data_IF_769281100004
#
_entry.id   IF_769281100004
#
_cell.length_a   1.000
_cell.length_b   1.000
_cell.length_c   1.000
_cell.angle_alpha   90.00
_cell.angle_beta   90.00
_cell.angle_gamma   90.00
#
_symmetry.space_group_name_H-M   'P 1'
#
loop_
_entity.id
_entity.type
_entity.pdbx_description
1 polymer ?
#
# COMPACT_ATOMS: atom_id res chain seq x y z
N UNK A 1 29.84 -3.98 16.47
CA UNK A 1 28.33 -4.55 16.85
C UNK A 1 28.13 -5.76 15.84
N UNK A 2 28.40 -6.83 15.95
CA UNK A 2 27.88 -8.13 15.39
C UNK A 2 26.68 -8.18 14.92
N UNK A 3 25.86 -8.40 13.99
CA UNK A 3 24.44 -8.60 13.75
C UNK A 3 24.18 -10.20 13.38
N UNK A 4 23.66 -10.69 14.26
CA UNK A 4 23.28 -12.09 14.21
C UNK A 4 22.54 -12.94 13.28
N UNK A 5 21.70 -11.86 12.78
CA UNK A 5 20.00 -11.97 11.62
C UNK A 5 19.74 -10.74 10.81
N UNK A 6 19.28 -11.05 9.71
CA UNK A 6 19.40 -9.87 8.92
C UNK A 6 17.81 -10.86 8.06
N UNK A 7 16.70 -10.18 7.65
CA UNK A 7 15.69 -10.25 6.82
C UNK A 7 15.38 -9.53 5.81
N UNK A 8 14.48 -9.80 4.85
CA UNK A 8 14.50 -8.86 4.08
C UNK A 8 12.48 -9.24 3.51
N UNK A 9 12.09 -8.38 2.73
CA UNK A 9 10.75 -8.84 2.02
C UNK A 9 10.34 -7.51 1.21
N UNK A 10 9.43 -7.88 0.22
CA UNK A 10 8.64 -7.12 -0.86
C UNK A 10 7.41 -5.89 0.22
N UNK A 11 7.76 -5.32 0.41
CA UNK A 11 6.32 -4.41 0.70
C UNK A 11 5.52 -3.95 -0.64
N UNK A 12 4.15 -4.16 -0.25
CA UNK A 12 3.07 -3.72 -1.21
C UNK A 12 2.74 -2.16 -0.74
N UNK A 13 3.44 -1.06 -1.96
CA UNK A 13 3.46 0.09 -1.83
C UNK A 13 1.94 0.68 -2.92
N UNK A 14 1.64 1.90 -1.92
CA UNK A 14 0.59 2.59 -2.82
C UNK A 14 1.40 3.91 -3.22
N UNK A 15 0.99 4.86 -4.14
CA UNK A 15 1.33 6.44 -4.37
C UNK A 15 1.13 7.24 -3.24
N UNK A 16 -0.32 6.87 -2.71
CA UNK A 16 -0.57 7.47 -1.19
C UNK A 16 -0.13 7.49 -0.10
N UNK A 17 0.75 5.77 -0.36
CA UNK A 17 0.89 4.78 1.01
C UNK A 17 -0.30 4.66 1.76
N UNK A 18 -1.49 4.66 1.38
CA UNK A 18 -2.75 4.77 2.14
C UNK A 18 -3.27 3.19 1.84
N UNK A 19 -4.10 2.43 2.55
CA UNK A 19 -4.73 1.16 2.32
C UNK A 19 -5.76 1.16 1.09
N UNK A 20 -5.90 0.64 0.05
CA UNK A 20 -7.08 0.62 -1.04
C UNK A 20 -8.11 -0.79 -0.71
N UNK A 21 -8.94 -1.15 -0.68
CA UNK A 21 -9.93 -1.85 -0.04
C UNK A 21 -11.47 -1.70 -0.74
N UNK A 22 -12.27 -2.31 -1.32
CA UNK A 22 -13.38 -2.20 -1.75
C UNK A 22 -13.78 -3.39 -2.67
N UNK A 23 -14.87 -2.94 -3.99
CA UNK A 23 -15.41 -3.17 -4.94
C UNK A 23 -15.03 -2.84 -6.59
N UNK A 24 -14.37 -3.51 -7.55
CA UNK A 24 -14.38 -3.27 -8.43
C UNK A 24 -15.07 -4.27 -9.22
N UNK A 25 -15.88 -4.62 -10.11
CA UNK A 25 -17.16 -5.08 -10.92
C UNK A 25 -17.02 -6.49 -10.51
N UNK A 26 -17.42 -6.61 -9.27
CA UNK A 26 -17.71 -7.61 -8.41
C UNK A 26 -16.45 -8.21 -7.74
N UNK A 27 -15.05 -7.65 -7.93
CA UNK A 27 -13.77 -8.12 -7.61
C UNK A 27 -13.95 -7.06 -6.06
N UNK A 28 -14.05 -8.04 -4.78
CA UNK A 28 -13.99 -7.38 -3.33
C UNK A 28 -12.20 -7.84 -3.33
N UNK A 29 -11.79 -6.06 -3.25
CA UNK A 29 -10.01 -6.32 -2.88
C UNK A 29 -9.88 -5.81 -1.54
N UNK A 30 -8.83 -5.86 -0.79
CA UNK A 30 -8.17 -5.17 -0.12
C UNK A 30 -6.24 -5.90 0.03
N UNK A 31 -5.91 -4.66 -0.36
CA UNK A 31 -4.37 -4.34 -1.08
C UNK A 31 -3.54 -2.92 -0.14
N UNK A 32 -2.49 -2.65 -0.68
CA UNK A 32 -1.50 -1.42 -0.64
C UNK A 32 -1.53 -1.03 0.67
N UNK A 33 -1.15 -1.87 1.75
CA UNK A 33 -1.25 -1.83 2.86
C UNK A 33 -0.08 -0.83 3.38
N UNK A 34 1.00 -1.03 2.65
CA UNK A 34 2.13 -0.01 2.37
C UNK A 34 3.06 0.19 4.56
N UNK A 35 3.42 -1.39 4.66
CA UNK A 35 3.83 -1.48 5.85
C UNK A 35 3.36 -1.72 6.89
N UNK A 36 1.53 -0.82 6.49
CA UNK A 36 0.57 -1.34 8.32
C UNK A 36 0.07 -2.37 7.85
N UNK A 37 0.16 -3.32 7.01
CA UNK A 37 -0.57 -4.54 6.72
C UNK A 37 -0.88 -5.46 8.14
N UNK A 38 0.00 -5.60 8.88
CA UNK A 38 -0.58 -6.58 9.91
C UNK A 38 -1.14 -5.91 11.05
N UNK A 39 -1.05 -5.05 11.57
CA UNK A 39 -2.46 -4.50 12.10
C UNK A 39 -3.57 -3.79 11.29
N UNK A 40 -3.89 -3.76 10.30
CA UNK A 40 -5.08 -3.31 9.48
C UNK A 40 -5.77 -4.50 8.41
N UNK A 41 -4.46 -5.34 8.57
CA UNK A 41 -5.57 -6.81 7.90
C UNK A 41 -6.74 -6.90 8.39
N UNK A 42 -6.32 -7.31 9.87
CA UNK A 42 -7.21 -7.71 10.98
C UNK A 42 -8.95 -7.06 11.26
N UNK A 43 -8.34 -5.67 10.98
CA UNK A 43 -9.64 -4.96 11.04
C UNK A 43 -10.49 -4.95 9.26
N UNK A 44 -10.03 -4.77 8.84
CA UNK A 44 -10.03 -4.75 7.12
C UNK A 44 -10.43 -6.05 6.93
N UNK A 45 -10.40 -7.39 7.73
CA UNK A 45 -11.10 -8.39 7.04
C UNK A 45 -12.98 -8.38 7.74
N UNK A 46 -12.87 -7.53 8.99
CA UNK A 46 -14.35 -7.28 9.21
C UNK A 46 -15.42 -6.45 8.63
N UNK A 47 -14.44 -5.37 8.00
CA UNK A 47 -15.04 -4.41 7.28
C UNK A 47 -15.78 -4.97 5.62
N UNK A 48 -14.36 -5.47 4.67
CA UNK A 48 -14.82 -6.61 3.92
C UNK A 48 -15.74 -7.53 4.11
N UNK A 49 -15.76 -8.54 5.20
CA UNK A 49 -17.18 -9.76 5.41
C UNK A 49 -18.25 -8.33 5.57
N UNK A 50 -18.20 -7.63 5.89
CA UNK A 50 -19.49 -6.80 6.63
C UNK A 50 -20.20 -6.08 4.01
N UNK A 51 -19.19 -5.61 3.89
CA UNK A 51 -19.17 -4.96 2.87
C UNK A 51 -20.00 -6.56 1.97
N UNK A 52 -19.16 -7.52 2.31
CA UNK A 52 -19.82 -8.66 1.16
C UNK A 52 -20.95 -9.48 1.63
N UNK A 53 -21.31 -9.27 3.06
CA UNK A 53 -22.62 -9.32 3.05
C UNK A 53 -23.69 -8.18 3.41
N UNK A 54 -23.10 -7.50 2.30
CA UNK A 54 -24.54 -6.27 1.53
C UNK A 54 -24.77 -5.86 3.19
N UNK A 55 -24.17 -5.22 4.44
CA UNK A 55 -24.18 -4.40 5.51
C UNK A 55 -23.34 -2.84 5.08
N UNK A 56 -24.64 -1.88 5.30
CA UNK A 56 -23.76 -0.87 4.86
C UNK A 56 -22.40 -0.70 6.36
N UNK A 57 -21.60 -0.81 5.98
CA UNK A 57 -20.47 -0.37 6.37
C UNK A 57 -19.41 1.09 5.64
N UNK A 58 -18.84 1.97 6.73
CA UNK A 58 -18.37 2.59 6.31
C UNK A 58 -16.60 2.02 6.35
N UNK A 59 -16.23 1.57 5.06
CA UNK A 59 -15.02 1.65 4.71
C UNK A 59 -14.60 2.83 4.24
N UNK A 60 -13.24 3.45 5.24
CA UNK A 60 -12.37 4.64 4.73
C UNK A 60 -12.05 4.35 4.14
N UNK A 61 -10.79 3.45 3.53
CA UNK A 61 -10.24 3.47 2.42
C UNK A 61 -10.72 2.69 1.00
N UNK A 62 -12.85 2.75 1.10
CA UNK A 62 -12.88 2.92 -0.33
C UNK A 62 -12.47 4.15 -0.80
N UNK A 63 -11.91 3.91 -2.21
CA UNK A 63 -11.68 4.67 -3.40
C UNK A 63 -12.17 4.42 -4.82
N UNK A 64 -12.63 5.33 -5.39
CA UNK A 64 -13.50 5.42 -6.76
C UNK A 64 -12.17 5.16 -7.63
N UNK A 65 -10.99 5.92 -7.51
CA UNK A 65 -10.42 5.42 -7.90
C UNK A 65 -8.53 4.94 -7.84
N UNK A 66 -7.96 4.06 -8.78
CA UNK A 66 -6.81 3.96 -8.35
C UNK A 66 -5.85 4.22 -9.59
N UNK A 67 -5.06 5.37 -9.60
CA UNK A 67 -4.42 5.97 -10.47
C UNK A 67 -3.13 5.17 -11.01
N UNK A 68 -2.58 4.39 -11.86
CA UNK A 68 -1.18 4.46 -11.81
C UNK A 68 -0.22 5.50 -11.85
N UNK A 69 0.93 5.08 -11.57
CA UNK A 69 1.95 6.02 -11.91
C UNK A 69 2.38 6.22 -13.70
N UNK A 70 2.06 7.40 -13.47
CA UNK A 70 2.40 8.32 -14.83
C UNK A 70 3.46 7.30 -15.73
N UNK A 71 3.60 7.13 -17.25
CA UNK A 71 4.56 6.21 -17.08
C UNK A 71 5.15 4.66 -16.41
N UNK A 72 4.38 4.31 -15.84
CA UNK A 72 4.92 3.18 -15.25
C UNK A 72 4.32 1.83 -15.41
N UNK A 73 5.24 1.24 -16.23
CA UNK A 73 4.32 -0.18 -16.88
C UNK A 73 5.52 -1.50 -16.76
N UNK A 74 5.90 -0.96 -15.03
CA UNK A 74 6.17 -2.34 -14.08
C UNK A 74 8.26 -2.15 -14.26
N UNK A 75 8.40 -1.28 -14.65
CA UNK A 75 10.03 -0.64 -14.78
C UNK A 75 9.77 0.75 -14.02
N UNK A 76 9.95 0.85 -12.58
CA UNK A 76 10.23 1.74 -11.79
C UNK A 76 11.06 3.19 -12.31
N UNK A 77 10.56 3.91 -13.14
CA UNK A 77 11.46 4.92 -13.80
C UNK A 77 12.03 5.63 -12.75
N UNK A 78 10.80 6.04 -11.32
CA UNK A 78 11.22 7.18 -10.60
C UNK A 78 11.69 7.05 -9.72
N UNK A 79 12.58 5.58 -9.05
CA UNK A 79 13.21 5.25 -7.71
C UNK A 79 14.47 5.38 -7.83
N UNK A 80 14.97 5.84 -9.33
CA UNK A 80 16.26 6.58 -9.29
C UNK A 80 16.81 7.86 -8.84
N UNK A 81 15.45 8.55 -9.25
CA UNK A 81 15.25 9.64 -9.04
C UNK A 81 15.04 10.01 -7.12
N UNK A 82 14.08 9.13 -6.65
CA UNK A 82 13.29 9.19 -5.75
C UNK A 82 14.74 8.68 -4.60
N UNK A 83 15.66 8.13 -4.90
CA UNK A 83 17.09 7.45 -3.90
C UNK A 83 18.01 8.72 -4.27
N UNK A 84 18.02 9.88 -5.30
CA UNK A 84 19.09 10.44 -5.27
C UNK A 84 18.29 11.59 -4.40
N UNK A 85 17.04 12.07 -4.26
CA UNK A 85 16.77 13.04 -3.48
C UNK A 85 16.80 12.50 -1.61
N UNK A 86 16.92 11.37 -1.13
CA UNK A 86 16.88 10.78 -0.43
C UNK A 86 17.94 10.87 0.18
N UNK A 87 19.59 10.84 -0.50
CA UNK A 87 20.50 10.31 -0.51
C UNK A 87 20.97 12.03 -0.46
N UNK A 88 20.41 13.07 -1.10
CA UNK A 88 20.92 14.56 -0.65
C UNK A 88 20.53 14.97 0.66
N UNK A 89 18.90 15.01 1.01
CA UNK A 89 18.37 15.02 2.25
C UNK A 89 19.19 14.50 3.06
N UNK A 90 19.76 13.26 3.42
CA UNK A 90 20.65 12.58 4.15
C UNK A 90 22.05 13.21 4.51
N UNK A 91 22.58 13.85 3.69
CA UNK A 91 23.66 14.64 3.71
C UNK A 91 23.72 16.01 4.46
N UNK A 92 22.46 16.67 3.80
CA UNK A 92 22.16 17.95 4.70
C UNK A 92 21.57 17.82 5.65
N UNK A 93 21.35 16.45 6.26
CA UNK A 93 20.71 16.59 7.96
C UNK A 93 21.82 16.11 8.43
#
# INVERSE_FOLDING_TARGET
>A
SQVDYCWGGMVDMTADRLPHAGEQDGLFYSLGYSGHGTQMSVWMGRVMASLLAEKRTENPWQRDTWPALPGYHGKPWFLPLAGLYYKAKDRLS
#
